data_IF_598123371934
#
_entry.id   IF_598123371934
#
_cell.length_a   1.000
_cell.length_b   1.000
_cell.length_c   1.000
_cell.angle_alpha   90.00
_cell.angle_beta   90.00
_cell.angle_gamma   90.00
#
_symmetry.space_group_name_H-M   'P 1'
#
loop_
_entity.id
_entity.type
_entity.pdbx_description
1 polymer ?
#
# COMPACT_ATOMS: atom_id res chain seq x y z
N UNK A 1 -13.74 18.97 -18.58
CA UNK A 1 -12.79 18.51 -19.03
C UNK A 1 -11.64 18.03 -18.62
N UNK A 2 -11.18 18.59 -17.26
CA UNK A 2 -10.30 18.55 -16.15
C UNK A 2 -10.65 16.97 -15.42
N UNK A 3 -11.89 16.77 -15.17
CA UNK A 3 -12.49 15.06 -14.58
C UNK A 3 -12.17 13.59 -15.65
N UNK A 4 -12.16 14.15 -16.85
CA UNK A 4 -11.73 13.09 -17.36
C UNK A 4 -10.28 12.79 -17.73
N UNK A 5 -9.27 13.82 -17.57
CA UNK A 5 -7.94 13.93 -17.39
C UNK A 5 -7.49 13.21 -16.10
N UNK A 6 -8.30 13.73 -15.19
CA UNK A 6 -8.30 12.57 -14.04
C UNK A 6 -8.52 11.48 -13.99
N UNK A 7 -9.50 11.45 -13.99
CA UNK A 7 -10.07 9.90 -14.53
C UNK A 7 -8.71 8.74 -15.47
N UNK A 8 -8.77 9.18 -15.89
CA UNK A 8 -7.87 8.71 -17.33
C UNK A 8 -6.39 8.56 -16.48
N UNK A 9 -5.84 8.92 -15.92
CA UNK A 9 -4.95 8.89 -15.05
C UNK A 9 -5.03 8.59 -13.79
N UNK A 10 -5.98 7.98 -13.28
CA UNK A 10 -5.82 7.35 -12.26
C UNK A 10 -5.84 5.77 -13.05
N UNK A 11 -6.74 5.83 -13.99
CA UNK A 11 -6.82 4.24 -14.69
C UNK A 11 -5.43 3.83 -15.03
N UNK A 12 -4.17 4.94 -15.68
CA UNK A 12 -3.18 4.73 -16.11
C UNK A 12 -2.56 4.09 -14.91
N UNK A 13 -2.09 4.92 -13.68
CA UNK A 13 -1.87 4.31 -12.88
C UNK A 13 -2.46 3.27 -12.44
N UNK A 14 -3.21 2.81 -11.77
CA UNK A 14 -3.94 1.37 -11.64
C UNK A 14 -2.87 0.28 -12.60
N UNK A 15 -2.81 0.29 -13.40
CA UNK A 15 -2.60 -0.72 -14.75
C UNK A 15 -1.45 -0.58 -14.68
N UNK A 16 -0.55 0.77 -13.96
CA UNK A 16 1.04 0.51 -13.98
C UNK A 16 0.99 -0.57 -11.92
N UNK A 17 0.46 -0.30 -11.21
CA UNK A 17 0.49 -1.01 -10.37
C UNK A 17 0.39 -2.21 -10.65
N UNK A 18 -1.09 -2.62 -11.66
CA UNK A 18 -1.34 -3.75 -11.77
C UNK A 18 0.13 -4.70 -12.68
N UNK A 19 0.74 -4.18 -13.20
CA UNK A 19 1.49 -4.27 -14.08
C UNK A 19 2.84 -4.65 -12.70
N UNK A 20 2.91 -3.94 -11.79
CA UNK A 20 4.21 -4.41 -11.12
C UNK A 20 3.74 -5.37 -10.28
N UNK A 21 2.30 -5.54 -9.50
CA UNK A 21 2.21 -6.95 -9.29
C UNK A 21 2.21 -8.19 -10.04
N UNK A 22 1.84 -8.29 -10.98
CA UNK A 22 1.79 -9.40 -12.39
C UNK A 22 3.43 -10.18 -12.41
N UNK A 23 4.14 -8.43 -12.14
CA UNK A 23 5.85 -9.02 -12.17
C UNK A 23 6.01 -10.03 -10.23
N UNK A 24 5.87 -9.57 -9.79
CA UNK A 24 5.87 -10.03 -8.17
C UNK A 24 5.47 -11.63 -8.72
N UNK A 25 3.90 -11.94 -9.16
CA UNK A 25 3.60 -12.65 -8.90
C UNK A 25 4.25 -14.19 -10.17
N UNK A 26 4.90 -13.52 -11.44
CA UNK A 26 5.41 -14.44 -12.30
C UNK A 26 6.93 -14.45 -11.57
N UNK A 27 7.38 -13.53 -10.94
CA UNK A 27 8.88 -14.03 -9.91
C UNK A 27 8.51 -14.94 -9.16
N UNK A 28 7.42 -15.25 -8.23
CA UNK A 28 7.13 -15.94 -7.37
C UNK A 28 6.43 -17.67 -8.12
N UNK A 29 6.04 -17.31 -9.50
CA UNK A 29 5.65 -18.35 -10.35
C UNK A 29 7.55 -19.21 -10.77
N UNK A 30 8.37 -18.26 -11.12
CA UNK A 30 9.41 -18.85 -11.82
C UNK A 30 10.54 -19.30 -10.29
N UNK A 31 9.91 -18.87 -9.40
CA UNK A 31 10.90 -19.66 -8.04
C UNK A 31 10.16 -20.99 -7.77
N UNK A 32 8.97 -21.05 -7.91
CA UNK A 32 7.91 -22.21 -7.47
C UNK A 32 8.22 -22.98 -8.59
N UNK A 33 8.61 -24.27 -7.97
CA UNK A 33 8.28 -25.86 -9.42
C UNK A 33 7.23 -26.15 -9.22
N UNK A 34 6.32 -26.29 -8.57
CA UNK A 34 4.68 -26.73 -8.58
C UNK A 34 3.69 -25.83 -8.29
N UNK A 35 2.68 -25.87 -9.31
CA UNK A 35 1.77 -25.05 -9.56
C UNK A 35 0.80 -24.21 -8.26
N UNK A 36 0.94 -25.58 -7.01
CA UNK A 36 0.04 -25.12 -6.43
C UNK A 36 0.80 -24.39 -5.66
N UNK A 37 1.83 -24.39 -5.26
CA UNK A 37 2.36 -23.41 -4.30
C UNK A 37 2.72 -22.26 -4.84
N UNK A 38 2.98 -22.30 -5.89
CA UNK A 38 2.78 -20.55 -6.83
C UNK A 38 2.37 -20.21 -6.64
N UNK A 39 0.66 -20.63 -7.14
CA UNK A 39 -0.67 -20.22 -6.81
C UNK A 39 -1.12 -19.91 -4.97
N UNK A 40 -0.34 -20.73 -4.21
CA UNK A 40 -1.03 -19.78 -3.14
C UNK A 40 0.15 -18.82 -2.52
N UNK A 41 1.09 -19.53 -2.89
CA UNK A 41 2.57 -17.95 -2.81
C UNK A 41 1.99 -16.51 -2.91
N UNK A 42 1.05 -16.52 -4.06
CA UNK A 42 0.65 -15.56 -4.57
C UNK A 42 0.12 -14.79 -4.16
N UNK A 43 -1.02 -15.76 -3.71
CA UNK A 43 -2.57 -15.70 -2.69
C UNK A 43 -2.24 -14.90 -1.21
N UNK A 44 -0.86 -15.59 -0.63
CA UNK A 44 -0.60 -15.03 0.60
C UNK A 44 0.13 -13.92 0.38
N UNK A 45 1.17 -13.98 -0.72
CA UNK A 45 1.68 -12.22 -1.26
C UNK A 45 0.77 -11.06 -1.00
N UNK A 46 -0.20 -11.26 -1.67
CA UNK A 46 -1.38 -10.09 -1.93
C UNK A 46 -2.25 -10.25 -1.07
N UNK A 47 -2.47 -10.96 -0.30
CA UNK A 47 -3.22 -10.59 1.21
C UNK A 47 -2.16 -10.08 2.44
N UNK A 48 -0.84 -10.52 2.53
CA UNK A 48 0.17 -9.52 3.05
C UNK A 48 0.56 -8.33 2.72
N UNK A 49 0.28 -8.06 1.32
CA UNK A 49 0.69 -6.39 1.16
C UNK A 49 -0.71 -5.53 1.62
N UNK A 50 -2.32 -6.53 0.99
CA UNK A 50 -3.37 -5.42 1.51
C UNK A 50 -3.45 -5.32 2.92
N UNK A 51 -3.01 -6.71 3.91
CA UNK A 51 -3.07 -6.43 5.42
C UNK A 51 -2.24 -4.96 5.28
N UNK A 52 -0.89 -5.05 5.19
CA UNK A 52 0.01 -4.06 5.35
C UNK A 52 -0.73 -2.61 5.11
N UNK A 53 -1.14 -2.40 3.72
CA UNK A 53 -1.62 -1.29 3.51
C UNK A 53 -2.84 -0.85 4.05
N UNK A 54 -3.63 -1.88 4.88
CA UNK A 54 -4.53 -1.26 5.56
C UNK A 54 -4.10 -0.84 6.55
N UNK A 55 -3.42 -2.04 7.65
CA UNK A 55 -2.40 -1.33 8.91
C UNK A 55 -1.84 0.04 9.02
N UNK A 56 -0.94 0.03 7.94
CA UNK A 56 -0.62 0.88 7.45
C UNK A 56 -1.38 2.91 7.31
N UNK A 57 -2.30 2.07 6.81
CA UNK A 57 -3.43 3.48 6.75
C UNK A 57 -4.15 3.79 7.52
N UNK A 58 -4.25 2.98 8.31
CA UNK A 58 -5.49 3.21 9.83
C UNK A 58 -4.25 4.00 10.43
N UNK A 59 -2.65 3.86 10.61
CA UNK A 59 -1.95 4.24 11.35
C UNK A 59 -1.76 5.59 10.94
N UNK A 60 -1.95 5.75 9.69
CA UNK A 60 -1.53 6.94 9.05
C UNK A 60 -2.92 7.72 9.22
N UNK A 61 -4.32 7.65 9.08
CA UNK A 61 -5.38 8.00 9.32
C UNK A 61 -5.83 8.53 11.09
N UNK A 62 -4.83 8.15 12.06
CA UNK A 62 -5.41 8.16 13.32
C UNK A 62 -4.96 10.00 13.97
N UNK A 63 -5.74 10.84 14.17
CA UNK A 63 -5.96 11.83 14.75
C UNK A 63 -4.53 12.37 15.64
N UNK A 64 -3.99 13.59 15.79
CA UNK A 64 -3.22 13.79 16.69
C UNK A 64 -3.34 14.35 18.00
N UNK A 65 -4.91 14.58 18.29
CA UNK A 65 -5.72 14.47 19.42
C UNK A 65 -6.48 13.97 19.59
N UNK A 66 -7.46 13.57 20.59
CA UNK A 66 -8.57 13.25 20.75
C UNK A 66 -9.35 14.35 20.94
N UNK A 67 -10.43 14.35 20.30
CA UNK A 67 -11.42 15.79 20.50
C UNK A 67 -11.58 15.85 22.36
N UNK A 68 -12.26 16.99 22.26
CA UNK A 68 -12.60 17.24 23.75
C UNK A 68 -13.90 16.18 23.91
N UNK A 69 -14.49 15.49 24.76
CA UNK A 69 -15.58 15.18 24.89
C UNK A 69 -16.62 15.46 26.51
N UNK A 70 -17.81 15.99 26.38
CA UNK A 70 -18.32 15.45 27.68
C UNK A 70 -19.06 14.73 27.67
N UNK A 71 -19.24 14.01 28.92
CA UNK A 71 -20.18 12.91 29.02
C UNK A 71 -20.75 12.83 30.37
N UNK A 72 -22.37 12.46 30.70
CA UNK A 72 -22.96 12.78 31.88
C UNK A 72 -22.25 11.15 32.83
N UNK A 73 -22.04 11.27 33.99
CA UNK A 73 -21.61 10.49 35.18
C UNK A 73 -21.93 10.29 36.00
N UNK A 74 -22.62 9.96 36.96
CA UNK A 74 -23.55 9.97 37.91
C UNK A 74 -24.64 11.33 38.22
N UNK A 75 -25.26 11.84 37.13
CA UNK A 75 -25.76 13.20 37.39
C UNK A 75 -24.83 14.32 36.94
N UNK A 76 -23.66 14.28 36.75
CA UNK A 76 -22.58 15.48 36.41
C UNK A 76 -22.22 15.60 35.11
N UNK A 77 -21.87 16.50 34.78
CA UNK A 77 -21.42 16.50 33.22
C UNK A 77 -19.99 17.01 33.72
N UNK A 78 -19.41 15.82 33.19
CA UNK A 78 -17.74 15.53 32.97
C UNK A 78 -17.24 15.95 32.09
N UNK A 79 -16.65 17.23 31.69
CA UNK A 79 -15.61 17.70 30.23
C UNK A 79 -14.17 17.15 30.44
N UNK A 80 -13.86 16.25 29.19
CA UNK A 80 -12.25 15.98 29.18
C UNK A 80 -11.97 16.76 27.91
N UNK A 81 -10.78 17.24 28.92
CA UNK A 81 -9.93 18.44 28.07
C UNK A 81 -9.39 17.32 26.35
N UNK A 82 -8.97 18.32 25.51
CA UNK A 82 -8.22 17.77 24.81
C UNK A 82 -6.97 16.95 24.97
N UNK A 83 -6.85 15.52 24.32
CA UNK A 83 -5.82 14.57 24.78
C UNK A 83 -4.78 14.33 23.91
N UNK A 84 -3.58 14.35 23.89
CA UNK A 84 -2.86 13.61 22.65
C UNK A 84 -3.06 12.00 22.36
N UNK A 85 -3.07 11.86 21.31
CA UNK A 85 -3.38 10.36 20.73
C UNK A 85 -2.12 9.75 20.71
N UNK A 86 -2.05 8.62 21.90
CA UNK A 86 -0.91 7.77 22.28
C UNK A 86 -0.22 7.21 20.63
N UNK A 87 -1.01 6.94 20.07
CA UNK A 87 -1.14 6.08 19.05
C UNK A 87 -0.76 6.98 17.54
N UNK A 88 -0.93 8.23 17.42
CA UNK A 88 -1.02 8.89 16.32
C UNK A 88 0.83 9.05 15.85
N UNK A 89 1.17 8.34 14.59
CA UNK A 89 2.55 8.31 14.39
C UNK A 89 2.96 9.77 13.54
N UNK A 90 3.88 10.22 14.57
CA UNK A 90 4.83 11.52 14.50
C UNK A 90 5.91 11.51 13.87
N UNK A 91 6.45 12.67 13.33
CA UNK A 91 8.18 12.73 12.89
C UNK A 91 8.49 11.40 11.60
N UNK A 92 9.76 10.85 12.07
CA UNK A 92 10.84 10.39 10.91
C UNK A 92 9.41 9.07 10.72
N UNK A 93 8.92 8.26 11.62
CA UNK A 93 8.37 7.57 11.21
C UNK A 93 6.78 7.36 10.80
N UNK A 94 6.02 8.50 10.16
CA UNK A 94 5.45 9.01 9.92
C UNK A 94 5.91 8.84 8.29
N UNK A 95 6.70 9.86 8.16
CA UNK A 95 7.26 9.66 6.89
C UNK A 95 7.83 8.25 5.98
N UNK A 96 7.82 7.81 6.66
CA UNK A 96 8.39 6.44 6.13
C UNK A 96 7.05 5.55 5.88
N UNK A 97 5.86 5.54 6.79
CA UNK A 97 4.67 4.90 6.92
C UNK A 97 3.83 5.43 5.46
N UNK A 98 4.46 6.66 4.62
CA UNK A 98 3.53 7.42 3.93
C UNK A 98 4.65 6.99 2.27
N UNK A 99 5.92 6.82 3.18
CA UNK A 99 6.80 6.37 2.12
C UNK A 99 6.47 4.98 1.45
N UNK A 100 5.97 4.12 2.37
CA UNK A 100 6.29 2.81 1.78
C UNK A 100 4.10 2.46 1.94
N UNK A 101 3.64 3.28 1.96
CA UNK A 101 1.92 3.45 1.52
C UNK A 101 1.91 3.76 -0.52
N UNK A 102 2.87 5.15 -0.13
CA UNK A 102 2.89 4.84 -1.44
C UNK A 102 3.34 3.84 -2.82
N UNK A 103 4.42 3.31 -1.84
CA UNK A 103 5.98 2.51 -2.38
C UNK A 103 5.15 0.79 -3.31
N UNK A 104 4.40 0.70 -1.58
CA UNK A 104 3.49 -0.96 -1.98
C UNK A 104 2.48 -1.18 -2.61
N UNK A 105 2.31 -1.67 -3.40
CA UNK A 105 1.02 -2.15 -4.16
C UNK A 105 -0.37 -2.08 -3.38
N UNK A 106 0.09 -2.74 -2.08
CA UNK A 106 -1.22 -3.08 -1.01
C UNK A 106 -1.92 -1.76 -0.94
N UNK A 107 -0.87 -0.77 -0.41
CA UNK A 107 -1.34 0.69 0.06
C UNK A 107 -2.03 1.30 -0.89
N UNK A 108 -1.27 1.36 -2.04
CA UNK A 108 -1.67 1.78 -3.64
C UNK A 108 -3.28 1.91 -3.40
N UNK A 109 -3.39 0.35 -3.67
CA UNK A 109 -4.63 -0.28 -4.01
C UNK A 109 -5.81 0.81 -3.24
N UNK A 110 -5.44 1.02 -1.83
CA UNK A 110 -6.61 1.47 -1.07
C UNK A 110 -6.53 2.81 -1.33
N UNK A 111 -5.46 3.72 -1.30
CA UNK A 111 -5.11 5.05 -2.08
C UNK A 111 -6.06 5.20 -3.06
N UNK A 112 -6.25 4.97 -4.13
CA UNK A 112 -6.52 4.59 -5.80
C UNK A 112 -8.21 4.23 -5.39
N UNK A 113 -8.36 3.44 -4.46
CA UNK A 113 -10.35 2.91 -4.71
C UNK A 113 -10.89 4.20 -3.49
N UNK A 114 -9.91 5.13 -2.96
CA UNK A 114 -10.64 6.00 -2.17
C UNK A 114 -10.65 7.01 -2.91
N UNK A 115 -9.83 7.50 -3.97
CA UNK A 115 -9.29 8.62 -4.68
C UNK A 115 -8.71 9.35 -3.84
N UNK A 116 -7.86 8.93 -2.85
CA UNK A 116 -6.95 9.89 -2.20
C UNK A 116 -5.25 9.55 -2.40
N UNK A 117 -5.04 9.66 -4.04
CA UNK A 117 -3.88 9.63 -4.47
C UNK A 117 -3.28 11.03 -4.71
N UNK A 118 -3.09 11.83 -3.80
CA UNK A 118 -2.04 13.41 -3.96
C UNK A 118 -1.18 13.55 -4.83
N UNK A 119 -0.06 12.45 -5.11
CA UNK A 119 0.60 12.40 -5.95
C UNK A 119 0.97 11.60 -7.07
N UNK A 120 -0.18 10.78 -7.86
CA UNK A 120 -0.20 10.17 -9.07
C UNK A 120 1.41 10.24 -9.72
N UNK A 121 1.39 10.95 -10.00
CA UNK A 121 2.60 10.53 -10.74
C UNK A 121 4.36 10.00 -10.35
N UNK A 122 3.77 10.31 -8.75
CA UNK A 122 5.20 9.58 -8.09
C UNK A 122 4.94 7.65 -8.01
N UNK A 123 3.62 7.32 -8.20
CA UNK A 123 2.90 6.14 -7.79
C UNK A 123 3.73 5.33 -9.13
N UNK A 124 3.28 6.05 -10.64
CA UNK A 124 3.62 5.86 -11.72
C UNK A 124 5.43 5.32 -11.45
N UNK A 125 6.16 6.19 -10.98
CA UNK A 125 7.50 5.89 -11.04
C UNK A 125 7.89 4.57 -9.71
N UNK A 126 7.46 4.62 -8.64
CA UNK A 126 7.65 3.69 -7.78
C UNK A 126 7.17 2.24 -8.35
N UNK A 127 5.75 2.12 -9.34
CA UNK A 127 5.40 0.67 -9.53
C UNK A 127 6.31 0.38 -10.75
N UNK A 128 6.89 1.33 -11.81
CA UNK A 128 8.09 1.34 -12.68
C UNK A 128 9.25 0.64 -12.05
N UNK A 129 9.62 1.29 -10.92
CA UNK A 129 11.08 0.79 -10.09
C UNK A 129 11.14 -0.64 -9.73
N UNK A 130 9.51 -0.81 -9.16
CA UNK A 130 9.15 -2.41 -8.53
C UNK A 130 8.98 -3.14 -9.94
N UNK A 131 8.42 -2.77 -10.69
CA UNK A 131 8.68 -3.46 -11.86
C UNK A 131 9.81 -4.21 -12.77
N UNK A 132 10.81 -3.21 -12.72
CA UNK A 132 11.94 -3.52 -13.64
C UNK A 132 12.79 -4.27 -12.34
N UNK A 133 12.63 -3.79 -11.34
CA UNK A 133 13.16 -4.43 -10.05
C UNK A 133 12.79 -6.04 -9.71
N UNK A 134 11.99 -6.54 -10.10
CA UNK A 134 11.21 -7.37 -9.76
C UNK A 134 11.72 -8.60 -11.02
N UNK A 135 11.22 -8.06 -12.42
CA UNK A 135 12.15 -8.93 -13.74
C UNK A 135 13.00 -9.06 -14.28
N UNK A 136 13.83 -8.17 -13.20
CA UNK A 136 15.58 -7.65 -13.68
C UNK A 136 15.87 -9.14 -12.60
N UNK A 137 15.65 -8.71 -11.33
CA UNK A 137 16.35 -10.36 -10.61
C UNK A 137 14.90 -11.64 -10.68
N UNK A 138 13.89 -11.73 -11.56
CA UNK A 138 13.41 -12.87 -11.99
C UNK A 138 14.30 -13.49 -13.11
N UNK A 139 14.25 -12.64 -14.20
CA UNK A 139 15.05 -13.01 -15.18
C UNK A 139 16.78 -13.49 -14.45
N UNK A 140 17.52 -12.85 -13.41
CA UNK A 140 19.01 -13.25 -13.20
C UNK A 140 18.98 -14.47 -12.39
N UNK A 141 17.82 -14.80 -11.97
CA UNK A 141 17.53 -16.31 -11.16
C UNK A 141 17.55 -17.28 -12.28
N UNK A 142 16.22 -16.78 -12.97
CA UNK A 142 15.88 -17.66 -14.26
C UNK A 142 16.85 -18.06 -15.38
N UNK A 143 17.78 -17.33 -15.59
CA UNK A 143 19.21 -17.54 -15.89
C UNK A 143 20.31 -18.33 -15.09
N UNK A 144 20.04 -18.65 -13.76
CA UNK A 144 20.86 -19.06 -12.63
C UNK A 144 20.25 -20.69 -12.77
N UNK A 145 19.11 -21.14 -13.08
CA UNK A 145 18.14 -22.34 -13.07
C UNK A 145 18.49 -23.07 -14.29
N UNK A 146 19.38 -22.59 -15.06
CA UNK A 146 19.78 -23.67 -16.55
C UNK A 146 18.62 -24.96 -16.80
N UNK A 147 17.53 -24.10 -17.55
CA UNK A 147 16.90 -25.34 -17.94
C UNK A 147 17.34 -26.56 -18.89
N UNK A 148 17.68 -27.07 -18.89
CA UNK A 148 18.29 -28.29 -19.55
C UNK A 148 16.20 -28.90 -20.03
#
# INVERSE_FOLDING_TARGET
MSDVKTILFYAFVTFTMTAACTAIFTLISMLCSNKAYSVAGCILVIFMLLFAGVRITAALNEPETYDAYSYMSEGVTVEEDETPNPNYVSGTKRQVYLFLNEFLPGGQMLRLSSMNAEHLGRYVIYDSILFVVTTGFGIFIFRRKDLK
#
